data_IF_486267732163
#
_entry.id   IF_486267732163
#
_cell.length_a   1.000
_cell.length_b   1.000
_cell.length_c   1.000
_cell.angle_alpha   90.00
_cell.angle_beta   90.00
_cell.angle_gamma   90.00
#
_symmetry.space_group_name_H-M   'P 1'
#
loop_
_entity.id
_entity.type
_entity.pdbx_description
1 polymer ?
#
# COMPACT_ATOMS: atom_id res chain seq x y z
N UNK A 1 -39.88 15.30 -88.00
CA UNK A 1 -39.65 13.76 -87.99
C UNK A 1 -38.98 14.15 -86.44
N UNK A 2 -40.05 13.14 -85.48
CA UNK A 2 -40.48 12.13 -85.40
C UNK A 2 -39.45 11.18 -85.18
N UNK A 3 -39.92 9.89 -83.97
CA UNK A 3 -40.90 9.53 -83.44
C UNK A 3 -40.02 9.08 -81.83
N UNK A 4 -41.57 8.33 -80.95
CA UNK A 4 -41.13 7.94 -80.02
C UNK A 4 -41.12 5.95 -80.39
N UNK A 5 -40.65 5.10 -79.56
CA UNK A 5 -41.92 4.56 -78.97
C UNK A 5 -40.86 3.12 -78.39
N UNK A 6 -41.59 2.56 -77.16
CA UNK A 6 -41.38 1.82 -76.12
C UNK A 6 -41.08 0.14 -77.17
N UNK A 7 -40.44 -0.59 -76.76
CA UNK A 7 -41.31 -2.33 -76.72
C UNK A 7 -40.62 -2.94 -75.50
N UNK A 8 -41.45 -3.39 -74.80
CA UNK A 8 -41.16 -4.42 -73.70
C UNK A 8 -41.39 -6.16 -74.42
N UNK A 9 -40.85 -6.45 -74.42
CA UNK A 9 -41.31 -8.32 -74.28
C UNK A 9 -40.26 -9.39 -73.38
N UNK A 10 -40.59 -9.59 -72.08
CA UNK A 10 -40.52 -11.44 -71.96
C UNK A 10 -39.45 -12.35 -71.85
N UNK A 11 -38.70 -12.89 -71.23
CA UNK A 11 -39.02 -14.42 -70.46
C UNK A 11 -38.66 -14.63 -68.99
N UNK A 12 -39.81 -15.30 -68.31
CA UNK A 12 -39.33 -16.01 -66.73
C UNK A 12 -38.59 -17.01 -67.14
N UNK A 13 -37.67 -17.06 -66.17
CA UNK A 13 -37.47 -17.99 -65.21
C UNK A 13 -37.74 -18.50 -63.40
N UNK A 14 -38.47 -19.20 -63.61
CA UNK A 14 -38.87 -19.57 -62.34
C UNK A 14 -37.57 -20.59 -61.55
N UNK A 15 -36.89 -20.14 -60.46
CA UNK A 15 -36.17 -21.22 -59.31
C UNK A 15 -36.40 -21.06 -58.43
N UNK A 16 -37.28 -21.52 -57.52
CA UNK A 16 -37.58 -21.87 -56.11
C UNK A 16 -36.58 -22.54 -55.69
N UNK A 17 -35.69 -21.79 -54.74
CA UNK A 17 -35.26 -22.25 -53.72
C UNK A 17 -35.42 -21.46 -52.25
N UNK A 18 -36.02 -22.49 -51.41
CA UNK A 18 -36.29 -22.41 -49.91
C UNK A 18 -35.20 -22.34 -49.26
N UNK A 19 -34.29 -21.49 -48.37
CA UNK A 19 -34.70 -21.65 -46.95
C UNK A 19 -33.86 -20.74 -46.45
N UNK A 20 -34.66 -20.45 -45.02
CA UNK A 20 -33.66 -19.83 -44.09
C UNK A 20 -33.07 -18.76 -43.72
N UNK A 21 -34.35 -17.92 -43.14
CA UNK A 21 -34.12 -16.56 -42.24
C UNK A 21 -33.34 -16.80 -40.75
N UNK A 22 -31.76 -16.79 -41.17
CA UNK A 22 -30.91 -17.09 -39.84
C UNK A 22 -30.90 -15.34 -39.23
N UNK A 23 -32.10 -15.54 -37.72
CA UNK A 23 -32.24 -14.56 -36.86
C UNK A 23 -31.11 -14.44 -36.30
N UNK A 24 -29.69 -13.89 -36.83
CA UNK A 24 -28.95 -13.39 -36.42
C UNK A 24 -28.83 -12.22 -34.76
N UNK A 25 -29.40 -13.37 -33.88
CA UNK A 25 -29.03 -12.69 -32.57
C UNK A 25 -27.57 -12.07 -32.45
N UNK A 26 -28.18 -10.61 -32.15
CA UNK A 26 -26.48 -10.24 -31.58
C UNK A 26 -25.77 -11.13 -30.36
N UNK A 27 -24.80 -11.42 -31.09
CA UNK A 27 -24.00 -12.00 -29.50
C UNK A 27 -23.35 -10.52 -29.00
N UNK A 28 -23.91 -9.92 -28.45
CA UNK A 28 -23.21 -9.29 -27.56
C UNK A 28 -22.33 -9.95 -26.98
N UNK A 29 -20.92 -9.60 -27.21
CA UNK A 29 -20.08 -10.41 -26.78
C UNK A 29 -20.20 -9.75 -24.63
N UNK A 30 -20.76 -9.73 -23.85
CA UNK A 30 -20.60 -9.60 -22.48
C UNK A 30 -19.14 -9.97 -22.56
N UNK A 31 -18.15 -8.51 -22.47
CA UNK A 31 -17.11 -8.28 -21.83
C UNK A 31 -17.51 -8.48 -20.32
N UNK A 32 -17.21 -9.35 -19.77
CA UNK A 32 -17.33 -10.01 -18.35
C UNK A 32 -16.47 -8.63 -17.69
N UNK A 33 -17.20 -7.47 -17.48
CA UNK A 33 -16.50 -6.40 -16.66
C UNK A 33 -16.30 -7.02 -15.55
N UNK A 34 -15.04 -6.87 -15.07
CA UNK A 34 -14.60 -7.39 -13.78
C UNK A 34 -15.76 -6.98 -12.58
N UNK A 35 -16.32 -7.67 -12.11
CA UNK A 35 -16.89 -7.77 -10.87
C UNK A 35 -16.92 -6.31 -10.14
N UNK A 36 -16.93 -5.29 -10.30
CA UNK A 36 -16.65 -4.39 -9.19
C UNK A 36 -17.78 -3.95 -8.18
N UNK A 37 -18.36 -6.10 -7.85
CA UNK A 37 -18.87 -5.80 -6.14
C UNK A 37 -17.26 -5.50 -5.57
N UNK A 38 -17.25 -4.74 -5.37
CA UNK A 38 -16.53 -3.97 -3.50
C UNK A 38 -14.54 -5.34 -3.90
N UNK A 39 -13.80 -3.52 -4.23
CA UNK A 39 -12.71 -3.87 -4.06
C UNK A 39 -12.56 -3.21 -2.53
N UNK A 40 -12.69 -4.22 -1.83
CA UNK A 40 -12.33 -3.61 -0.07
C UNK A 40 -10.87 -4.25 -0.75
N UNK A 41 -10.16 -3.68 -0.26
CA UNK A 41 -8.70 -3.57 -0.25
C UNK A 41 -8.48 -4.90 0.32
N UNK A 42 -8.12 -5.96 0.51
CA UNK A 42 -7.18 -7.08 1.51
C UNK A 42 -6.20 -6.35 2.26
N UNK A 43 -6.29 -7.05 3.20
CA UNK A 43 -5.41 -6.24 4.25
C UNK A 43 -3.76 -6.40 3.57
N UNK A 44 -2.70 -5.51 4.05
CA UNK A 44 -1.37 -5.35 3.42
C UNK A 44 -0.59 -6.41 4.58
N UNK A 45 -1.40 -7.15 5.38
CA UNK A 45 -0.72 -8.20 5.70
C UNK A 45 -1.54 -9.16 5.96
N UNK A 46 -2.23 -10.07 5.44
CA UNK A 46 -2.96 -11.32 5.67
C UNK A 46 -3.05 -11.80 6.94
N UNK A 47 -4.10 -12.32 7.78
CA UNK A 47 -4.19 -12.63 8.82
C UNK A 47 -3.59 -14.40 8.65
N UNK A 48 -3.09 -14.63 10.09
CA UNK A 48 -2.60 -15.79 10.17
C UNK A 48 -1.26 -16.51 9.56
N UNK A 49 -0.19 -14.96 9.17
CA UNK A 49 1.32 -15.29 8.89
C UNK A 49 1.90 -15.63 9.41
N UNK A 50 2.92 -16.67 9.22
CA UNK A 50 3.61 -17.35 9.82
C UNK A 50 4.60 -17.15 11.00
N UNK A 51 4.89 -16.09 10.85
CA UNK A 51 6.39 -15.03 11.39
C UNK A 51 6.07 -13.91 11.17
N UNK A 52 6.92 -12.85 11.58
CA UNK A 52 7.04 -11.26 11.13
C UNK A 52 7.83 -11.18 9.64
N UNK A 53 8.69 -12.62 9.44
CA UNK A 53 9.47 -12.08 8.01
C UNK A 53 8.75 -11.95 6.83
N UNK A 54 7.71 -13.32 7.05
CA UNK A 54 6.83 -13.27 5.79
C UNK A 54 5.21 -12.11 5.92
N UNK A 55 5.27 -11.86 6.71
CA UNK A 55 4.34 -10.77 7.30
C UNK A 55 4.84 -9.25 6.51
N UNK A 56 6.42 -9.16 6.42
CA UNK A 56 7.11 -7.75 6.08
C UNK A 56 7.45 -7.98 4.65
N UNK A 57 7.09 -9.54 4.09
CA UNK A 57 7.64 -9.63 2.82
C UNK A 57 6.08 -9.25 2.34
N UNK A 58 4.90 -10.16 2.82
CA UNK A 58 3.85 -9.65 1.89
C UNK A 58 2.72 -7.97 2.38
N UNK A 59 3.98 -7.62 3.57
CA UNK A 59 3.30 -5.63 3.50
C UNK A 59 3.72 -5.19 2.09
N UNK A 60 5.23 -5.61 1.92
CA UNK A 60 5.92 -5.06 0.72
C UNK A 60 5.07 -5.15 -0.83
N UNK A 61 4.92 -6.19 -0.80
CA UNK A 61 3.91 -6.92 -2.11
C UNK A 61 3.11 -6.28 -2.30
N UNK A 62 2.18 -6.11 -1.56
CA UNK A 62 0.56 -5.75 -1.41
C UNK A 62 0.52 -3.97 -1.30
N UNK A 63 1.52 -3.90 -0.43
CA UNK A 63 1.78 -2.25 -0.73
C UNK A 63 1.79 -2.06 -2.29
N UNK A 64 2.76 -2.07 -2.39
CA UNK A 64 3.01 -1.87 -4.45
C UNK A 64 2.45 -2.02 -5.14
N UNK A 65 1.68 -3.41 -4.89
CA UNK A 65 0.33 -3.67 -5.60
C UNK A 65 -0.67 -2.72 -5.46
N UNK A 66 -0.61 -1.91 -4.19
CA UNK A 66 -2.02 -1.03 -4.26
C UNK A 66 -1.54 0.54 -4.25
N UNK A 67 -0.01 0.92 -4.08
CA UNK A 67 0.01 2.10 -4.31
C UNK A 67 1.16 2.35 -5.10
N UNK A 68 1.67 1.37 -6.12
CA UNK A 68 2.15 1.86 -7.56
C UNK A 68 3.78 1.60 -7.39
N UNK A 69 4.21 2.14 -8.54
CA UNK A 69 6.32 1.70 -8.62
C UNK A 69 6.46 3.16 -7.82
N UNK A 70 6.57 4.09 -6.99
CA UNK A 70 6.96 5.06 -6.18
C UNK A 70 6.59 4.66 -4.39
N UNK A 71 7.24 3.82 -4.00
CA UNK A 71 6.85 3.48 -3.00
C UNK A 71 8.33 3.32 -2.21
N UNK A 72 8.20 3.21 -0.87
CA UNK A 72 9.57 3.16 0.17
C UNK A 72 10.10 1.86 0.42
N UNK A 73 11.66 1.60 -0.03
CA UNK A 73 12.13 0.25 0.19
C UNK A 73 11.83 -0.49 1.68
N UNK A 74 11.09 -1.12 1.16
CA UNK A 74 10.48 -1.63 3.13
C UNK A 74 11.69 -3.02 2.88
N UNK A 75 11.95 -2.68 4.64
CA UNK A 75 13.20 -3.94 5.04
C UNK A 75 12.12 -5.43 5.13
N UNK A 76 12.61 -6.28 4.37
CA UNK A 76 12.21 -8.04 4.17
C UNK A 76 13.22 -8.42 4.97
N UNK A 77 12.27 -8.65 6.41
CA UNK A 77 12.69 -8.75 7.61
C UNK A 77 11.99 -9.24 8.84
N UNK A 78 12.76 -9.35 10.19
CA UNK A 78 11.44 -9.20 10.93
C UNK A 78 12.06 -8.34 11.67
N UNK A 79 11.03 -7.46 12.51
CA UNK A 79 11.41 -6.06 13.37
C UNK A 79 12.68 -6.04 14.26
N UNK A 80 13.10 -7.61 14.83
CA UNK A 80 13.97 -7.66 15.22
C UNK A 80 15.37 -7.23 14.51
N UNK A 81 15.35 -8.24 13.53
CA UNK A 81 16.91 -7.54 12.56
C UNK A 81 16.50 -6.16 11.94
N UNK A 82 15.48 -5.64 11.69
CA UNK A 82 15.56 -4.19 11.95
C UNK A 82 16.16 -3.43 12.80
N UNK A 83 15.64 -3.67 13.38
CA UNK A 83 16.22 -2.96 14.84
C UNK A 83 17.50 -3.56 15.18
N UNK A 84 18.20 -4.67 15.04
CA UNK A 84 19.54 -4.65 15.29
C UNK A 84 20.44 -4.27 14.03
N UNK A 85 20.16 -4.16 13.14
CA UNK A 85 20.89 -3.51 11.95
C UNK A 85 21.26 -2.15 12.39
N UNK A 86 20.24 -1.28 12.76
CA UNK A 86 20.16 0.20 13.44
C UNK A 86 20.87 0.37 14.39
N UNK A 87 21.40 -0.87 15.55
CA UNK A 87 22.08 -0.72 16.67
C UNK A 87 23.27 -1.43 16.56
N UNK A 88 23.64 -1.94 15.23
CA UNK A 88 25.43 -2.63 15.37
C UNK A 88 26.14 -1.63 15.45
N UNK A 89 27.07 -1.18 16.19
CA UNK A 89 27.64 -0.31 16.29
C UNK A 89 29.26 -0.69 15.36
N UNK A 90 29.46 -0.39 14.39
CA UNK A 90 30.59 -0.50 13.53
C UNK A 90 31.43 0.91 13.45
N UNK A 91 32.82 0.87 13.81
CA UNK A 91 33.85 1.89 12.87
C UNK A 91 33.86 2.95 11.84
N UNK A 92 33.24 1.93 10.99
CA UNK A 92 33.14 2.51 9.63
C UNK A 92 32.36 2.69 8.70
N UNK A 93 30.97 2.62 9.54
CA UNK A 93 29.58 2.25 9.21
C UNK A 93 28.58 3.49 9.64
N UNK A 94 28.00 4.52 9.15
CA UNK A 94 27.19 5.46 9.63
C UNK A 94 25.80 4.49 9.35
N UNK A 95 25.21 3.96 10.47
CA UNK A 95 24.23 3.63 10.91
C UNK A 95 22.76 4.28 10.57
N UNK A 96 21.85 3.91 9.43
CA UNK A 96 20.72 4.57 9.33
C UNK A 96 19.80 4.44 10.23
N UNK A 97 18.92 5.32 10.53
CA UNK A 97 18.07 5.43 12.17
C UNK A 97 16.83 4.17 11.28
N UNK A 98 16.17 3.89 11.89
CA UNK A 98 14.88 2.83 11.81
C UNK A 98 13.54 3.74 11.94
N UNK A 99 12.35 3.79 10.94
CA UNK A 99 11.43 4.18 10.85
C UNK A 99 10.56 2.84 10.84
N UNK A 100 9.38 2.54 11.54
CA UNK A 100 8.82 1.32 11.45
C UNK A 100 7.34 2.37 10.80
N UNK A 101 6.78 2.24 9.83
CA UNK A 101 5.29 2.41 9.38
C UNK A 101 4.68 1.44 9.80
N UNK A 102 3.53 2.13 10.49
CA UNK A 102 2.42 1.38 11.37
C UNK A 102 0.83 1.90 10.00
N UNK A 103 0.59 0.60 9.25
CA UNK A 103 -0.58 0.97 8.22
C UNK A 103 -2.25 0.53 9.36
N UNK A 104 -3.20 1.17 8.55
CA UNK A 104 -4.63 0.01 9.69
C UNK A 104 -5.57 0.67 7.92
N UNK A 105 -6.34 -0.37 7.67
CA UNK A 105 -7.04 -0.16 6.45
C UNK A 105 -8.31 0.63 6.64
N UNK A 106 -8.67 0.45 7.94
CA UNK A 106 -9.64 1.27 8.85
C UNK A 106 -10.21 3.14 8.78
N UNK A 107 -8.29 3.28 8.68
CA UNK A 107 -8.01 4.84 8.76
C UNK A 107 -8.70 5.35 7.67
N UNK A 108 -8.95 6.38 7.42
CA UNK A 108 -9.63 7.18 6.30
C UNK A 108 -8.24 7.86 6.01
N UNK A 109 -7.66 8.15 6.99
CA UNK A 109 -6.24 9.13 6.47
C UNK A 109 -5.20 8.06 6.13
N UNK A 110 -5.22 6.74 5.84
CA UNK A 110 -4.24 5.90 5.57
C UNK A 110 -4.11 5.94 4.06
N UNK A 111 -5.19 6.12 3.14
CA UNK A 111 -5.10 5.98 1.85
C UNK A 111 -4.34 7.07 1.21
N UNK A 112 -4.75 8.57 2.05
CA UNK A 112 -4.31 9.85 1.64
C UNK A 112 -2.73 9.72 1.83
N UNK A 113 -2.44 9.62 2.75
CA UNK A 113 -1.08 10.20 4.12
C UNK A 113 -0.26 9.07 2.58
N UNK A 114 -0.09 7.52 2.03
CA UNK A 114 0.07 6.81 1.36
C UNK A 114 0.28 7.78 0.38
N UNK A 115 -1.08 8.00 -0.58
CA UNK A 115 -0.52 8.57 -1.68
C UNK A 115 -0.17 10.11 -1.85
N UNK A 116 -0.22 10.78 -0.98
CA UNK A 116 0.23 12.30 -0.85
C UNK A 116 1.22 12.65 -0.08
N UNK A 117 1.68 11.78 0.61
CA UNK A 117 2.78 11.84 1.75
C UNK A 117 4.05 11.27 1.57
N UNK A 118 3.42 9.73 1.73
CA UNK A 118 4.51 8.28 1.65
C UNK A 118 5.32 7.81 0.13
N UNK A 119 3.92 8.03 -0.36
CA UNK A 119 5.01 7.67 -2.04
C UNK A 119 5.04 9.28 -2.75
N UNK A 120 5.17 10.47 -2.43
CA UNK A 120 6.34 11.49 -2.73
C UNK A 120 7.24 10.64 -3.20
N UNK A 121 7.34 11.43 -4.64
CA UNK A 121 8.98 11.39 -5.09
C UNK A 121 10.09 11.85 -3.86
N UNK A 122 9.76 13.18 -3.83
CA UNK A 122 10.42 13.79 -2.33
C UNK A 122 10.75 12.31 -1.21
N UNK A 123 10.02 12.26 -0.29
CA UNK A 123 9.86 11.56 0.41
C UNK A 123 10.68 9.98 0.41
N UNK A 124 9.82 9.66 -0.79
CA UNK A 124 10.71 8.30 -0.76
C UNK A 124 12.20 8.45 -1.09
N UNK A 125 12.71 9.39 -2.28
CA UNK A 125 13.93 9.32 -2.02
C UNK A 125 14.95 9.73 -0.88
N UNK A 126 14.50 10.53 0.11
CA UNK A 126 15.15 10.62 1.37
C UNK A 126 14.80 9.48 2.51
N UNK A 127 13.48 8.70 2.30
CA UNK A 127 13.18 7.66 3.48
C UNK A 127 14.30 6.63 2.52
N UNK A 128 14.39 5.90 1.29
CA UNK A 128 15.37 5.44 0.52
C UNK A 128 16.93 5.35 0.80
N UNK A 129 17.47 6.75 0.93
CA UNK A 129 18.94 7.09 0.98
C UNK A 129 18.93 7.07 2.45
N UNK A 130 18.40 7.17 3.28
CA UNK A 130 18.77 7.79 5.15
C UNK A 130 18.01 7.11 5.88
N UNK A 131 17.82 6.03 5.63
CA UNK A 131 16.66 5.49 6.78
C UNK A 131 16.67 3.99 6.03
N UNK A 132 16.30 2.88 7.44
CA UNK A 132 15.49 1.88 7.14
C UNK A 132 14.55 1.80 7.83
N UNK A 133 13.14 1.97 6.42
CA UNK A 133 12.02 1.57 6.92
C UNK A 133 11.70 0.15 6.71
N UNK A 134 10.88 -0.41 8.20
CA UNK A 134 10.02 -1.87 8.32
C UNK A 134 8.29 -1.51 8.48
N UNK A 135 7.32 -1.72 7.10
CA UNK A 135 5.90 -1.94 7.50
C UNK A 135 4.95 -2.78 8.05
N UNK A 136 3.96 -2.98 8.81
CA UNK A 136 3.48 -3.97 9.28
C UNK A 136 2.07 -3.10 9.13
N UNK A 137 1.19 -4.06 8.87
CA UNK A 137 0.03 -3.78 9.00
C UNK A 137 -0.92 -4.39 10.14
N UNK A 138 -1.88 -3.24 11.36
CA UNK A 138 -2.26 -3.61 12.25
C UNK A 138 -3.76 -4.08 12.39
N UNK A 139 -4.58 -3.86 10.82
CA UNK A 139 -5.62 -3.84 10.81
C UNK A 139 -6.47 -5.28 11.40
N UNK A 140 -6.18 -5.97 11.42
CA UNK A 140 -6.48 -7.36 12.27
C UNK A 140 -5.83 -7.51 13.57
N UNK A 141 -6.41 -7.98 14.13
CA UNK A 141 -6.40 -8.28 15.60
C UNK A 141 -5.49 -8.81 16.08
N UNK A 142 -4.87 -9.91 15.62
CA UNK A 142 -3.75 -11.49 14.96
C UNK A 142 -2.47 -10.44 15.16
N UNK A 143 -2.83 -9.61 14.40
CA UNK A 143 -1.15 -8.57 13.60
C UNK A 143 -1.49 -7.77 14.65
N UNK A 144 -2.14 -6.71 15.13
CA UNK A 144 -2.08 -6.34 16.42
C UNK A 144 -1.22 -6.61 17.59
N UNK A 145 -1.64 -8.19 17.85
CA UNK A 145 -1.38 -8.42 19.25
C UNK A 145 0.62 -8.86 18.64
N UNK A 146 0.81 -9.68 17.86
CA UNK A 146 2.14 -10.06 17.22
C UNK A 146 2.88 -8.68 17.36
N UNK A 147 2.68 -7.57 16.95
CA UNK A 147 3.62 -6.41 17.04
C UNK A 147 3.58 -6.26 18.72
N UNK A 148 2.98 -5.94 19.03
CA UNK A 148 2.93 -5.34 20.35
C UNK A 148 3.93 -5.85 21.06
N UNK A 149 3.67 -7.88 20.82
CA UNK A 149 4.38 -8.89 21.62
C UNK A 149 6.01 -8.15 21.56
N UNK A 150 5.97 -8.08 19.43
CA UNK A 150 7.24 -7.93 19.38
C UNK A 150 8.03 -6.43 19.94
N UNK A 151 7.32 -5.41 19.96
CA UNK A 151 7.63 -3.91 20.38
C UNK A 151 8.18 -4.35 21.91
N UNK A 152 7.31 -4.86 22.86
CA UNK A 152 7.60 -5.01 24.30
C UNK A 152 9.18 -5.68 24.37
N UNK A 153 9.36 -6.35 23.66
CA UNK A 153 10.98 -6.83 24.50
C UNK A 153 12.19 -5.57 23.52
N UNK A 154 11.95 -4.35 22.92
CA UNK A 154 12.53 -3.53 22.40
C UNK A 154 12.25 -2.22 22.97
N UNK A 155 11.36 -1.60 23.38
CA UNK A 155 10.76 -0.54 23.69
C UNK A 155 10.84 -0.14 25.44
N UNK A 156 11.25 0.89 26.00
CA UNK A 156 11.13 0.86 27.29
C UNK A 156 9.52 0.95 27.52
N UNK A 157 9.18 1.16 28.73
CA UNK A 157 7.57 0.92 29.23
C UNK A 157 6.71 2.17 28.89
N UNK A 158 7.84 3.69 29.26
CA UNK A 158 7.23 5.13 28.57
C UNK A 158 7.13 4.93 27.28
N UNK A 159 7.57 4.75 26.13
CA UNK A 159 7.57 4.35 25.21
C UNK A 159 6.10 3.41 24.50
N UNK A 160 6.41 2.70 25.23
CA UNK A 160 5.28 1.47 24.86
C UNK A 160 3.82 2.19 25.69
N UNK A 161 3.80 2.67 26.92
CA UNK A 161 2.74 2.95 27.40
C UNK A 161 2.06 4.31 26.02
N UNK A 162 3.10 5.61 26.07
CA UNK A 162 2.92 6.64 24.75
C UNK A 162 2.37 5.70 23.40
N UNK A 163 2.82 4.73 22.75
CA UNK A 163 2.43 4.23 21.41
C UNK A 163 1.34 3.40 21.72
N UNK A 164 0.85 2.88 22.72
CA UNK A 164 -0.05 2.34 23.32
C UNK A 164 -1.90 3.38 23.30
N UNK A 165 -1.09 4.34 24.23
CA UNK A 165 -2.31 5.29 24.32
C UNK A 165 -2.79 6.12 22.55
N UNK A 166 -1.84 6.17 21.66
CA UNK A 166 -1.59 6.87 20.50
C UNK A 166 -2.59 5.86 19.84
N UNK A 167 -2.25 4.87 19.65
CA UNK A 167 -2.96 3.36 19.26
C UNK A 167 -4.40 3.36 19.19
N UNK A 168 -5.21 3.55 20.57
CA UNK A 168 -6.34 3.39 21.21
C UNK A 168 -6.67 4.72 21.53
N UNK A 169 -6.45 5.75 20.71
CA UNK A 169 -6.84 7.12 21.25
C UNK A 169 -8.35 6.97 19.88
N UNK A 170 -7.56 7.06 18.75
CA UNK A 170 -8.64 6.92 17.50
C UNK A 170 -7.63 5.95 16.17
N UNK A 171 -9.00 5.79 15.62
CA UNK A 171 -8.52 4.92 14.33
C UNK A 171 -7.95 6.17 13.27
N UNK A 172 -8.37 6.91 13.34
CA UNK A 172 -8.09 7.99 12.18
C UNK A 172 -6.53 8.76 12.56
N UNK A 173 -5.65 8.22 13.63
CA UNK A 173 -4.67 8.72 13.72
C UNK A 173 -3.83 7.56 12.77
N UNK A 174 -4.32 6.78 12.66
CA UNK A 174 -3.19 5.94 11.45
C UNK A 174 -3.41 6.86 9.98
N UNK A 175 -2.03 6.32 9.36
CA UNK A 175 -1.26 5.49 9.79
C UNK A 175 -0.16 5.88 10.59
N UNK A 176 0.69 5.24 11.63
CA UNK A 176 1.99 5.94 11.98
C UNK A 176 3.13 5.67 11.29
N UNK A 177 4.19 6.52 11.50
CA UNK A 177 5.28 6.43 11.41
C UNK A 177 5.89 6.56 12.17
N UNK A 178 6.58 5.48 13.27
CA UNK A 178 7.32 5.75 14.09
C UNK A 178 9.35 5.91 13.88
N UNK A 179 9.48 6.77 15.01
CA UNK A 179 11.03 7.02 14.35
C UNK A 179 11.38 6.68 16.07
N UNK A 180 12.96 5.54 15.42
CA UNK A 180 12.89 5.30 16.72
C UNK A 180 14.94 5.58 16.73
N UNK A 181 14.63 6.07 17.48
CA UNK A 181 16.37 6.60 17.93
C UNK A 181 16.84 6.61 19.48
N UNK A 182 18.35 6.12 19.65
CA UNK A 182 18.93 6.06 20.81
C UNK A 182 19.43 7.83 21.00
N UNK A 183 18.81 7.74 22.59
CA UNK A 183 19.73 8.93 23.29
C UNK A 183 21.14 8.58 23.72
N UNK A 184 21.94 9.17 23.33
CA UNK A 184 23.36 9.73 23.01
C UNK A 184 23.89 9.52 24.75
N UNK A 185 23.00 10.51 25.54
CA UNK A 185 23.61 10.55 26.96
C UNK A 185 23.14 9.50 27.87
N UNK A 186 22.05 8.90 27.89
CA UNK A 186 21.38 7.98 28.39
C UNK A 186 21.52 6.41 27.96
N UNK A 187 21.37 6.13 26.35
CA UNK A 187 21.20 4.71 25.92
C UNK A 187 20.16 4.62 25.81
N UNK A 188 18.70 4.95 25.95
CA UNK A 188 17.30 4.35 26.15
C UNK A 188 17.00 4.88 25.09
N UNK A 189 16.14 4.09 24.36
CA UNK A 189 14.95 3.93 23.43
C UNK A 189 14.13 5.12 23.60
N UNK A 190 14.27 6.22 22.25
CA UNK A 190 13.71 7.38 22.25
C UNK A 190 12.51 6.82 21.10
N UNK A 191 11.40 7.49 21.20
CA UNK A 191 10.08 7.41 19.85
C UNK A 191 9.36 8.47 19.50
N UNK A 192 9.73 8.99 18.57
CA UNK A 192 9.08 10.49 18.32
C UNK A 192 7.82 9.91 16.98
N UNK A 193 6.96 10.23 16.85
CA UNK A 193 5.85 10.07 15.59
C UNK A 193 5.24 10.81 15.19
N UNK A 194 4.77 10.56 14.14
CA UNK A 194 3.84 11.24 12.87
C UNK A 194 2.56 10.67 12.27
N UNK A 195 1.34 11.01 12.51
CA UNK A 195 0.02 10.51 12.23
C UNK A 195 -0.40 11.21 11.02
N UNK A 196 -1.46 10.27 10.75
CA UNK A 196 -1.95 10.07 9.21
C UNK A 196 -2.32 11.30 8.39
N UNK A 197 -2.74 12.21 9.57
CA UNK A 197 -3.51 13.30 9.34
C UNK A 197 -2.24 14.72 8.71
N UNK A 198 -1.07 14.43 8.96
CA UNK A 198 0.26 15.24 8.43
C UNK A 198 0.15 15.79 7.07
N UNK A 199 0.38 16.75 6.70
CA UNK A 199 1.29 17.37 5.39
C UNK A 199 2.36 16.45 5.32
N UNK A 200 2.94 16.60 3.76
CA UNK A 200 4.33 16.21 3.56
C UNK A 200 5.50 17.22 3.66
N UNK A 201 4.83 18.36 4.10
CA UNK A 201 5.78 19.20 4.59
C UNK A 201 6.16 19.32 5.84
N UNK A 202 5.58 18.91 7.11
CA UNK A 202 5.61 18.61 8.35
C UNK A 202 6.07 16.92 8.32
N UNK A 203 5.59 16.04 7.49
CA UNK A 203 6.77 14.75 7.76
C UNK A 203 8.22 14.95 7.29
N UNK A 204 8.25 16.04 6.02
CA UNK A 204 9.66 16.26 5.58
C UNK A 204 10.45 16.76 6.44
N UNK A 205 10.11 17.65 7.54
CA UNK A 205 10.55 18.02 8.63
C UNK A 205 10.90 17.50 9.77
N UNK A 206 10.02 16.61 10.35
CA UNK A 206 10.56 15.28 11.19
C UNK A 206 11.68 14.28 10.31
N UNK A 207 11.79 14.30 9.02
CA UNK A 207 12.34 13.60 8.25
C UNK A 207 13.47 14.14 8.62
N UNK A 208 14.19 15.48 8.37
CA UNK A 208 15.18 16.23 8.06
C UNK A 208 16.00 15.93 9.71
N UNK A 209 14.68 16.55 10.65
CA UNK A 209 15.12 16.86 12.27
C UNK A 209 16.19 15.38 12.60
N UNK A 210 15.21 14.44 11.95
CA UNK A 210 15.94 13.11 12.59
C UNK A 210 17.22 12.40 11.96
N UNK A 211 17.78 13.38 11.08
CA UNK A 211 18.65 13.34 10.38
C UNK A 211 19.83 14.19 10.88
N UNK A 212 19.67 14.93 11.75
CA UNK A 212 20.69 16.28 12.54
C UNK A 212 21.44 15.64 14.02
#
# INVERSE_FOLDING_TARGET
METDCESDFFSQDETDDENEYYDSKDFVYEEEQPNDRYYCPQPLVPEGVENNISGALQFAENFFLRYGNVVPNFYIGSLKDAIDEVFIETDDVKLKPLIIYLHHDKSVCSNVFCSQVLCSELVVAVLNRNFVIWGWDMTTKSNRSRLLETMECYLNASCLQHLNRVMKSSVDHFPLMLFVTRDHRTGDTVLDLIVGNCSQEEAMTKLVDCLR
#
